data_IF_493260512886
#
_entry.id   IF_493260512886
#
_cell.length_a   1.000
_cell.length_b   1.000
_cell.length_c   1.000
_cell.angle_alpha   90.00
_cell.angle_beta   90.00
_cell.angle_gamma   90.00
#
_symmetry.space_group_name_H-M   'P 1'
#
loop_
_entity.id
_entity.type
_entity.pdbx_description
1 polymer ?
#
# COMPACT_ATOMS: atom_id res chain seq x y z
N UNK A 1 4.83 12.58 14.15
CA UNK A 1 4.78 11.42 13.13
C UNK A 1 4.97 11.60 11.79
N UNK A 2 5.51 10.41 11.28
CA UNK A 2 5.99 10.85 9.82
C UNK A 2 5.57 10.22 8.75
N UNK A 3 4.60 9.60 8.86
CA UNK A 3 3.73 9.13 7.84
C UNK A 3 2.81 7.80 8.78
N UNK A 4 2.08 7.30 7.75
CA UNK A 4 1.03 6.33 8.41
C UNK A 4 1.06 5.12 7.20
N UNK A 5 0.46 4.10 8.08
CA UNK A 5 -0.13 2.74 7.15
C UNK A 5 -1.07 2.68 7.86
N UNK A 6 -2.57 2.21 6.30
CA UNK A 6 -3.68 1.90 7.38
C UNK A 6 -4.08 1.22 6.48
N UNK A 7 -5.19 -0.16 6.66
CA UNK A 7 -6.02 -0.46 6.13
C UNK A 7 -7.39 0.16 5.83
N UNK A 8 -7.87 0.52 4.70
CA UNK A 8 -8.72 1.20 4.36
C UNK A 8 -10.16 0.74 3.80
N UNK A 9 -9.65 -0.72 3.83
CA UNK A 9 -10.81 -1.70 3.14
C UNK A 9 -10.43 -2.74 3.93
N UNK A 10 -11.81 -4.06 4.41
CA UNK A 10 -11.23 -5.48 4.85
C UNK A 10 -12.96 -5.75 4.02
N UNK A 11 -12.93 -7.21 3.16
CA UNK A 11 -13.80 -7.90 3.21
C UNK A 11 -13.58 -9.09 3.61
N UNK A 12 -13.90 -9.87 4.43
CA UNK A 12 -14.27 -11.20 5.41
C UNK A 12 -14.62 -12.42 4.64
N UNK A 13 -15.10 -12.60 3.43
CA UNK A 13 -15.43 -13.28 2.58
C UNK A 13 -14.42 -13.80 1.84
N UNK A 14 -13.77 -12.44 1.69
CA UNK A 14 -12.79 -12.74 0.50
C UNK A 14 -11.71 -13.10 1.30
N UNK A 15 -11.57 -12.35 2.67
CA UNK A 15 -10.43 -12.74 3.69
C UNK A 15 -9.24 -12.05 2.95
N UNK A 16 -9.54 -10.51 2.65
CA UNK A 16 -9.16 -9.32 2.35
C UNK A 16 -8.97 -7.86 2.57
N UNK A 17 -7.64 -7.58 2.46
CA UNK A 17 -7.76 -6.18 3.12
C UNK A 17 -7.08 -5.27 1.80
N UNK A 18 -7.54 -4.12 1.77
CA UNK A 18 -6.64 -3.04 1.19
C UNK A 18 -6.00 -2.25 2.19
N UNK A 19 -4.88 -1.83 2.03
CA UNK A 19 -3.96 -1.01 2.27
C UNK A 19 -3.26 0.35 1.70
N UNK A 20 -3.93 1.37 2.42
CA UNK A 20 -3.37 2.84 2.06
C UNK A 20 -1.83 3.28 2.86
N UNK A 21 -0.96 4.46 2.40
CA UNK A 21 0.07 5.02 3.37
C UNK A 21 0.65 6.49 2.61
N UNK A 22 0.94 7.13 3.57
CA UNK A 22 1.92 8.18 3.00
C UNK A 22 2.97 8.49 4.22
N UNK A 23 3.67 9.02 3.03
CA UNK A 23 5.32 9.14 3.91
C UNK A 23 5.51 10.98 3.73
N UNK A 24 5.92 11.45 5.04
CA UNK A 24 6.16 12.70 4.60
C UNK A 24 7.45 13.08 3.81
N UNK A 25 7.04 14.31 2.67
CA UNK A 25 8.31 14.40 1.92
C UNK A 25 9.90 13.92 2.15
N UNK A 26 9.80 14.89 3.65
CA UNK A 26 11.42 14.83 4.28
C UNK A 26 12.14 13.39 4.06
N UNK A 27 11.05 12.38 4.49
CA UNK A 27 11.56 10.99 4.78
C UNK A 27 11.59 10.17 3.41
N UNK A 28 10.99 10.72 2.23
CA UNK A 28 11.44 10.03 1.16
C UNK A 28 12.61 9.13 0.45
N UNK A 29 12.79 8.42 -0.64
CA UNK A 29 13.86 7.87 -0.84
C UNK A 29 14.60 7.03 0.22
N UNK A 30 14.79 6.94 1.53
CA UNK A 30 15.22 6.24 2.16
C UNK A 30 14.95 4.66 2.90
N UNK A 31 14.16 4.49 1.79
CA UNK A 31 13.92 2.74 2.37
C UNK A 31 12.47 2.93 3.26
N UNK A 32 12.21 3.63 3.89
CA UNK A 32 11.51 3.36 5.13
C UNK A 32 10.29 3.38 5.00
N UNK A 33 9.49 3.68 4.03
CA UNK A 33 8.30 3.13 3.90
C UNK A 33 8.04 1.78 2.95
N UNK A 34 8.98 1.74 2.61
CA UNK A 34 9.31 -0.13 2.11
C UNK A 34 9.61 -1.01 3.30
N UNK A 35 10.13 -0.78 3.78
CA UNK A 35 10.37 -1.42 5.50
C UNK A 35 8.98 -1.86 6.24
N UNK A 36 8.49 -0.53 6.42
CA UNK A 36 7.19 -0.39 7.10
C UNK A 36 6.14 -1.09 6.40
N UNK A 37 6.14 -1.15 4.85
CA UNK A 37 5.05 -1.87 4.16
C UNK A 37 5.62 -3.61 4.52
N UNK A 38 6.85 -3.65 4.36
CA UNK A 38 7.06 -5.30 4.75
C UNK A 38 6.75 -5.92 5.55
N UNK A 39 6.70 -5.45 6.81
CA UNK A 39 6.36 -5.53 8.12
C UNK A 39 4.77 -5.67 8.48
N UNK A 40 4.05 -4.77 7.84
CA UNK A 40 2.79 -4.92 7.69
C UNK A 40 2.03 -5.85 6.79
N UNK A 41 2.63 -6.04 5.50
CA UNK A 41 2.27 -7.33 4.68
C UNK A 41 2.07 -8.74 5.13
N UNK A 42 3.82 -8.81 6.16
CA UNK A 42 3.82 -9.91 6.68
C UNK A 42 3.06 -9.58 8.45
N UNK A 43 2.44 -8.80 9.12
CA UNK A 43 1.31 -9.26 9.56
C UNK A 43 0.38 -9.35 9.00
N UNK A 44 -0.43 -8.74 7.93
CA UNK A 44 -1.25 -8.68 7.45
C UNK A 44 -1.51 -10.76 7.04
N UNK A 45 -1.02 -11.29 6.51
CA UNK A 45 -0.53 -12.69 6.15
C UNK A 45 -0.40 -13.66 7.68
N UNK A 46 0.39 -13.49 8.40
CA UNK A 46 0.72 -14.81 9.58
C UNK A 46 0.16 -14.24 10.67
N UNK A 47 -0.40 -13.06 11.26
CA UNK A 47 -1.47 -12.73 12.03
C UNK A 47 -2.46 -12.29 11.80
N UNK A 48 -2.85 -11.53 11.16
CA UNK A 48 -4.35 -10.97 10.93
C UNK A 48 -5.42 -11.56 10.06
N UNK A 49 -4.45 -13.22 9.38
CA UNK A 49 -5.22 -14.18 8.58
C UNK A 49 -5.58 -14.14 7.41
N UNK A 50 -5.59 -12.93 6.51
CA UNK A 50 -5.80 -12.31 5.53
C UNK A 50 -4.84 -13.00 4.23
N UNK A 51 -5.46 -13.42 3.36
CA UNK A 51 -5.04 -14.27 2.22
C UNK A 51 -4.23 -13.36 0.89
N UNK A 52 -5.18 -11.96 0.70
CA UNK A 52 -4.91 -11.03 -0.22
C UNK A 52 -4.87 -9.80 0.51
N UNK A 53 -3.51 -8.97 0.32
CA UNK A 53 -3.77 -7.88 0.45
C UNK A 53 -3.64 -7.02 -0.79
N UNK A 54 -4.21 -5.77 -1.13
CA UNK A 54 -4.31 -4.95 -2.08
C UNK A 54 -3.99 -3.76 -1.96
N UNK A 55 -3.63 -2.88 -2.85
CA UNK A 55 -2.82 -1.36 -2.83
C UNK A 55 -3.28 -0.82 -4.08
N UNK A 56 -3.17 0.35 -3.57
CA UNK A 56 -3.73 1.35 -5.43
C UNK A 56 -2.30 2.51 -5.14
N UNK A 57 -1.51 2.75 -6.31
CA UNK A 57 -1.42 4.13 -6.66
C UNK A 57 -1.62 4.91 -7.55
N UNK A 58 -1.58 6.24 -7.81
CA UNK A 58 -2.34 7.18 -8.64
C UNK A 58 -0.76 7.12 -9.52
N UNK A 59 -1.30 6.38 -10.94
CA UNK A 59 -0.42 6.49 -12.23
C UNK A 59 0.69 7.34 -12.21
N UNK A 60 0.34 8.90 -11.78
CA UNK A 60 0.96 9.92 -11.57
C UNK A 60 2.19 10.61 -10.43
N UNK A 61 1.91 9.41 -9.49
CA UNK A 61 2.72 9.03 -8.61
C UNK A 61 3.59 7.39 -8.58
N UNK A 62 4.35 7.21 -9.57
CA UNK A 62 4.79 5.48 -9.95
C UNK A 62 5.76 5.61 -8.57
N UNK A 63 6.37 6.91 -7.36
CA UNK A 63 7.25 6.74 -6.11
C UNK A 63 6.21 5.50 -5.59
N UNK A 64 5.18 5.76 -5.13
CA UNK A 64 4.34 4.79 -4.57
C UNK A 64 3.92 3.31 -5.11
N UNK A 65 4.08 3.17 -6.28
CA UNK A 65 3.62 1.90 -7.05
C UNK A 65 5.63 1.19 -6.54
N UNK A 66 6.45 2.03 -6.91
CA UNK A 66 8.03 1.26 -6.27
C UNK A 66 8.04 0.77 -5.10
N UNK A 67 7.65 1.72 -3.85
CA UNK A 67 7.55 0.97 -2.74
C UNK A 67 6.65 -0.35 -2.83
N UNK A 68 5.31 -0.69 -3.41
CA UNK A 68 5.12 -1.58 -3.35
C UNK A 68 5.61 -2.80 -4.13
N UNK A 69 6.12 -2.51 -4.92
CA UNK A 69 7.16 -3.93 -5.65
C UNK A 69 8.20 -4.25 -5.04
N UNK A 70 8.84 -2.80 -4.47
CA UNK A 70 10.25 -3.70 -3.80
C UNK A 70 9.46 -4.08 -2.11
N UNK A 71 8.25 -3.76 -1.73
CA UNK A 71 7.36 -4.97 -0.92
C UNK A 71 7.95 -6.06 -1.20
N UNK A 72 7.47 -6.58 -2.52
CA UNK A 72 7.17 -7.44 -2.49
C UNK A 72 5.71 -8.03 -3.37
N UNK A 73 4.56 -7.17 -3.03
CA UNK A 73 3.82 -6.64 -3.78
C UNK A 73 3.66 -6.49 -5.87
N UNK A 74 3.07 -7.57 -6.09
CA UNK A 74 3.33 -7.72 -7.57
C UNK A 74 1.65 -6.72 -8.09
N UNK A 75 2.21 -6.33 -9.41
CA UNK A 75 1.08 -5.86 -10.34
C UNK A 75 -0.02 -6.47 -10.26
N UNK A 76 -1.05 -6.18 -11.04
CA UNK A 76 -2.08 -6.82 -10.70
C UNK A 76 -2.76 -6.45 -12.71
N UNK A 77 -3.38 -4.93 -12.27
CA UNK A 77 -4.34 -4.06 -13.51
C UNK A 77 -3.98 -2.47 -13.02
N UNK A 78 -4.27 -2.28 -14.25
CA UNK A 78 -4.41 -0.42 -13.95
C UNK A 78 -6.15 -0.10 -14.04
N UNK A 79 -6.83 0.49 -12.76
CA UNK A 79 -8.08 0.85 -13.22
C UNK A 79 -8.23 2.31 -14.24
N UNK A 80 -9.67 2.54 -14.70
CA UNK A 80 -9.33 3.50 -15.68
C UNK A 80 -10.41 4.34 -14.82
N UNK A 81 -10.62 5.52 -15.02
CA UNK A 81 -11.04 6.76 -14.09
C UNK A 81 -11.22 6.54 -12.79
N UNK A 82 -9.63 6.70 -12.30
CA UNK A 82 -9.63 6.63 -10.89
C UNK A 82 -9.88 8.56 -10.60
N UNK A 83 -10.11 8.87 -9.87
CA UNK A 83 -10.84 10.25 -9.61
C UNK A 83 -9.96 10.86 -8.30
N UNK A 84 -8.61 11.48 -9.05
CA UNK A 84 -7.77 11.94 -7.92
C UNK A 84 -8.33 13.51 -8.08
N UNK A 85 -8.93 14.26 -6.84
CA UNK A 85 -8.74 15.68 -6.40
C UNK A 85 -7.56 15.68 -6.00
N UNK A 86 -6.79 16.86 -6.62
CA UNK A 86 -5.41 17.46 -6.56
C UNK A 86 -6.67 19.22 -6.26
N UNK A 87 -6.58 19.39 -5.08
CA UNK A 87 -6.75 21.02 -4.78
C UNK A 87 -4.98 21.71 -5.23
#
# INVERSE_FOLDING_TARGET
MIGDISIVEMDENDSSCEISYILGKNYWGRGMMTEALKAVLDFCFTQAGFQKVRARYASLNPASGRVMEKAGMSYLKTVANGVERKD
#
